data_IF_842830639290
#
_entry.id   IF_842830639290
#
_cell.length_a   1.000
_cell.length_b   1.000
_cell.length_c   1.000
_cell.angle_alpha   90.00
_cell.angle_beta   90.00
_cell.angle_gamma   90.00
#
_symmetry.space_group_name_H-M   'P 1'
#
loop_
_entity.id
_entity.type
_entity.pdbx_description
1 polymer ?
#
# COMPACT_ATOMS: atom_id res chain seq x y z
N UNK A 1 15.30 -16.26 -0.46
CA UNK A 1 14.22 -15.80 0.13
C UNK A 1 12.94 -15.58 -1.10
N UNK A 2 11.94 -16.37 -0.81
CA UNK A 2 10.99 -15.82 -2.11
C UNK A 2 10.37 -14.87 -1.39
N UNK A 3 9.99 -13.70 -1.48
CA UNK A 3 9.36 -12.34 -1.31
C UNK A 3 7.78 -12.89 -2.53
N UNK A 4 7.12 -13.16 -2.02
CA UNK A 4 5.60 -13.10 -2.73
C UNK A 4 5.24 -12.40 -2.90
N UNK A 5 5.44 -11.31 -3.75
CA UNK A 5 4.77 -10.13 -4.33
C UNK A 5 3.42 -10.73 -5.02
N UNK A 6 2.19 -10.19 -4.69
CA UNK A 6 0.92 -10.61 -5.12
C UNK A 6 0.62 -9.60 -6.74
N UNK A 7 1.42 -8.93 -7.01
CA UNK A 7 1.57 -7.94 -8.26
C UNK A 7 3.07 -8.22 -8.75
N UNK A 8 2.85 -8.71 -10.26
CA UNK A 8 3.91 -8.96 -10.67
C UNK A 8 4.05 -8.05 -12.40
N UNK A 9 5.46 -7.79 -12.37
CA UNK A 9 5.33 -6.51 -13.87
C UNK A 9 6.10 -7.81 -14.56
N UNK A 10 5.37 -8.01 -15.78
CA UNK A 10 5.44 -8.68 -16.99
C UNK A 10 6.22 -7.95 -18.09
N UNK A 11 7.23 -8.75 -19.17
CA UNK A 11 8.10 -8.05 -19.66
C UNK A 11 7.76 -6.69 -20.42
N UNK A 12 6.59 -6.39 -20.89
CA UNK A 12 5.86 -4.94 -21.23
C UNK A 12 5.67 -3.84 -19.86
N UNK A 13 6.23 -4.55 -18.88
CA UNK A 13 6.01 -2.93 -17.83
C UNK A 13 4.40 -3.24 -17.56
N UNK A 14 3.78 -4.06 -17.89
CA UNK A 14 2.64 -4.21 -16.83
C UNK A 14 2.37 -5.12 -15.88
N UNK A 15 1.77 -3.97 -14.84
CA UNK A 15 1.39 -4.81 -13.58
C UNK A 15 0.41 -6.01 -13.44
N UNK A 16 0.43 -6.93 -13.13
CA UNK A 16 -0.93 -8.38 -13.11
C UNK A 16 -0.54 -8.72 -11.60
N UNK A 17 -1.63 -9.34 -11.31
CA UNK A 17 -2.52 -9.65 -9.68
C UNK A 17 -2.15 -11.31 -10.03
N UNK A 18 -1.36 -11.90 -9.44
CA UNK A 18 -0.74 -13.25 -9.24
C UNK A 18 -1.46 -14.68 -8.18
N UNK A 19 -2.32 -14.31 -7.25
CA UNK A 19 -2.29 -14.99 -6.04
C UNK A 19 -3.66 -14.38 -5.53
N UNK A 20 -4.89 -14.56 -6.14
CA UNK A 20 -5.91 -14.93 -5.78
C UNK A 20 -6.62 -16.21 -4.81
N UNK A 21 -5.45 -16.76 -4.32
CA UNK A 21 -5.48 -18.52 -3.23
C UNK A 21 -6.02 -18.06 -2.04
N UNK A 22 -6.43 -17.09 -1.97
CA UNK A 22 -6.88 -16.90 -0.34
C UNK A 22 -8.56 -16.15 -0.41
N UNK A 23 -9.17 -15.61 -1.84
CA UNK A 23 -10.13 -15.13 -2.18
C UNK A 23 -11.14 -16.07 -1.52
N UNK A 24 -11.82 -15.85 -0.34
CA UNK A 24 -13.02 -17.18 0.55
C UNK A 24 -13.95 -16.63 -0.35
N UNK A 25 -14.40 -17.28 -1.82
CA UNK A 25 -15.72 -16.92 -1.69
C UNK A 25 -16.48 -18.35 -0.66
N UNK A 26 -17.18 -17.56 0.49
CA UNK A 26 -17.65 -18.23 1.34
C UNK A 26 -18.76 -17.21 1.87
N UNK A 27 -19.82 -17.81 1.87
CA UNK A 27 -20.82 -17.15 2.64
C UNK A 27 -20.28 -16.84 4.28
N UNK A 28 -20.92 -15.74 5.17
CA UNK A 28 -21.00 -15.57 6.61
C UNK A 28 -20.33 -16.85 7.54
N UNK A 29 -19.12 -17.76 7.13
CA UNK A 29 -19.13 -18.64 8.56
C UNK A 29 -18.23 -18.04 9.50
N UNK A 30 -19.18 -17.41 10.61
CA UNK A 30 -18.72 -17.25 11.89
C UNK A 30 -18.11 -17.99 12.45
N UNK A 31 -16.67 -17.87 12.48
CA UNK A 31 -15.73 -18.71 13.79
C UNK A 31 -14.42 -18.30 13.91
N UNK A 32 -14.11 -17.35 12.99
CA UNK A 32 -12.28 -17.37 13.03
C UNK A 32 -11.84 -16.59 13.55
N UNK A 33 -12.08 -15.66 14.36
CA UNK A 33 -11.87 -14.25 15.00
C UNK A 33 -10.42 -14.41 15.87
N UNK A 34 -9.77 -15.39 16.22
CA UNK A 34 -8.86 -15.69 16.37
C UNK A 34 -7.46 -16.49 15.82
N UNK A 35 -7.83 -16.66 14.39
CA UNK A 35 -7.16 -17.26 13.52
C UNK A 35 -6.45 -15.95 12.37
N UNK A 36 -7.50 -14.83 12.17
CA UNK A 36 -7.09 -14.10 11.39
C UNK A 36 -5.75 -13.53 11.21
N UNK A 37 -5.62 -12.64 12.68
CA UNK A 37 -4.05 -12.64 12.59
C UNK A 37 -3.29 -12.56 12.78
N UNK A 38 -3.14 -14.58 13.10
CA UNK A 38 -1.77 -15.50 12.81
C UNK A 38 -1.72 -16.12 11.73
N UNK A 39 -2.98 -15.87 10.70
CA UNK A 39 -2.97 -16.09 9.49
C UNK A 39 -2.53 -15.48 8.34
N UNK A 40 -2.12 -13.87 8.92
CA UNK A 40 -1.83 -12.96 8.04
C UNK A 40 -0.20 -13.09 7.82
N UNK A 41 -0.07 -13.61 6.38
CA UNK A 41 1.77 -13.98 5.90
C UNK A 41 2.41 -12.75 6.25
N UNK A 42 3.38 -13.13 6.67
CA UNK A 42 4.85 -12.01 7.08
C UNK A 42 5.09 -11.07 5.98
N UNK A 43 4.88 -10.17 6.09
CA UNK A 43 4.38 -8.85 5.67
C UNK A 43 3.71 -8.56 4.81
N UNK A 44 2.61 -9.11 4.79
CA UNK A 44 1.07 -8.62 4.58
C UNK A 44 0.63 -7.70 5.53
N UNK A 45 0.87 -7.59 6.68
CA UNK A 45 0.23 -6.89 7.59
C UNK A 45 0.23 -5.41 7.42
N UNK A 46 1.81 -5.19 6.67
CA UNK A 46 1.43 -3.75 6.21
C UNK A 46 0.67 -3.03 5.36
N UNK A 47 -0.24 -4.30 4.78
CA UNK A 47 -1.69 -3.64 3.52
C UNK A 47 -2.59 -3.86 4.34
N UNK A 48 -3.03 -4.48 5.32
CA UNK A 48 -4.34 -5.44 6.19
C UNK A 48 -5.00 -3.98 6.49
N UNK A 49 -6.41 -4.20 5.89
CA UNK A 49 -7.02 -2.94 6.96
C UNK A 49 -7.31 -3.21 8.04
N UNK A 50 -7.52 -2.11 9.06
CA UNK A 50 -7.32 -2.20 10.57
C UNK A 50 -8.49 -3.61 10.64
N UNK A 51 -9.40 -3.65 10.64
CA UNK A 51 -10.45 -4.43 10.45
C UNK A 51 -10.30 -5.94 10.64
N UNK A 52 -9.21 -6.10 9.68
CA UNK A 52 -8.55 -7.72 9.30
C UNK A 52 -7.64 -8.01 10.89
N UNK A 53 -6.99 -6.99 11.10
CA UNK A 53 -5.60 -6.96 11.92
C UNK A 53 -6.76 -6.82 13.70
N UNK A 54 -7.42 -6.06 13.86
CA UNK A 54 -8.42 -6.18 15.08
C UNK A 54 -10.18 -6.55 14.51
N UNK A 55 -10.79 -7.55 14.39
CA UNK A 55 -11.48 -7.94 14.23
C UNK A 55 -12.89 -7.16 15.37
N UNK A 56 -13.71 -6.58 15.29
CA UNK A 56 -14.60 -5.80 16.03
C UNK A 56 -16.05 -7.53 16.01
N UNK A 57 -15.75 -7.67 16.98
CA UNK A 57 -16.97 -8.89 17.02
C UNK A 57 -18.64 -8.22 17.94
N UNK A 58 -18.18 -6.81 17.69
CA UNK A 58 -19.70 -6.26 17.62
C UNK A 58 -20.77 -5.36 16.50
N UNK A 59 -19.77 -5.72 15.36
CA UNK A 59 -20.82 -5.08 14.15
C UNK A 59 -21.65 -6.46 13.84
N UNK A 60 -22.79 -5.59 13.59
CA UNK A 60 -24.16 -6.69 13.40
C UNK A 60 -23.71 -7.54 11.62
N UNK A 61 -23.29 -6.52 10.66
CA UNK A 61 -22.87 -7.21 9.47
C UNK A 61 -20.93 -7.37 9.11
N UNK A 62 -20.68 -8.12 8.64
CA UNK A 62 -19.52 -8.60 8.28
C UNK A 62 -19.25 -7.22 7.54
N UNK A 63 -18.20 -7.13 7.66
CA UNK A 63 -16.93 -5.93 6.33
C UNK A 63 -16.56 -6.24 5.33
N UNK A 64 -17.18 -5.78 4.44
CA UNK A 64 -17.21 -6.21 2.74
C UNK A 64 -15.89 -6.46 2.30
N UNK A 65 -15.41 -7.82 2.47
CA UNK A 65 -13.64 -7.83 1.87
C UNK A 65 -13.70 -7.11 0.72
N UNK A 66 -14.35 -6.28 -0.25
CA UNK A 66 -14.11 -5.35 -1.24
C UNK A 66 -13.42 -3.88 -0.14
N UNK A 67 -14.14 -3.66 0.56
CA UNK A 67 -13.58 -1.98 0.92
C UNK A 67 -12.34 -2.50 1.80
N UNK A 68 -11.81 -3.77 2.36
CA UNK A 68 -10.69 -4.23 2.92
C UNK A 68 -9.02 -4.20 1.34
N UNK A 69 -9.40 -4.39 0.51
CA UNK A 69 -8.94 -4.65 -1.07
C UNK A 69 -8.76 -3.01 -1.30
N UNK A 70 -9.48 -2.10 -0.97
CA UNK A 70 -9.69 -0.82 -1.01
C UNK A 70 -8.44 -0.26 -0.32
N UNK A 71 -8.29 -0.54 0.70
CA UNK A 71 -7.54 -0.32 2.22
C UNK A 71 -6.03 -0.71 1.62
N UNK A 72 -5.91 -1.63 0.90
CA UNK A 72 -4.66 -2.45 0.29
C UNK A 72 -4.02 -1.65 -0.64
N UNK A 73 -5.12 -1.53 -1.72
CA UNK A 73 -4.91 -0.62 -2.44
C UNK A 73 -4.31 0.82 -2.23
N UNK A 74 -4.82 1.19 -1.30
CA UNK A 74 -3.88 2.18 -1.05
C UNK A 74 -2.75 2.55 -0.28
N UNK A 75 -2.40 1.24 0.51
CA UNK A 75 -1.40 0.91 1.08
C UNK A 75 -0.41 0.68 -0.46
N UNK A 76 -0.73 0.46 -1.52
CA UNK A 76 0.08 0.18 -2.70
C UNK A 76 0.32 0.96 -3.54
N UNK A 77 -0.59 2.11 -3.79
CA UNK A 77 -0.50 3.34 -4.17
C UNK A 77 0.47 4.17 -3.45
N UNK A 78 0.50 4.20 -2.06
CA UNK A 78 1.79 4.89 -1.48
C UNK A 78 2.81 4.36 -1.21
N UNK A 79 3.27 3.03 -1.38
CA UNK A 79 4.16 2.08 -1.55
C UNK A 79 4.98 2.65 -3.10
N UNK A 80 4.44 2.32 -4.20
CA UNK A 80 4.43 2.88 -5.68
C UNK A 80 5.02 4.32 -5.47
N UNK A 81 4.71 5.40 -5.37
CA UNK A 81 4.67 6.64 -5.30
C UNK A 81 6.29 6.84 -4.21
N UNK A 82 6.18 5.84 -2.96
CA UNK A 82 7.35 6.35 -1.98
C UNK A 82 8.02 5.29 -2.63
N UNK A 83 8.54 4.86 -3.58
CA UNK A 83 9.39 3.50 -3.61
C UNK A 83 9.64 2.61 -2.68
N UNK A 84 9.25 2.44 -1.64
CA UNK A 84 9.24 1.91 -0.33
C UNK A 84 7.95 1.19 0.47
N UNK A 85 8.07 0.04 1.26
CA UNK A 85 6.89 -0.57 2.14
C UNK A 85 6.49 0.40 3.18
N UNK A 86 4.62 0.49 2.91
CA UNK A 86 3.95 1.26 4.06
C UNK A 86 5.05 0.28 5.37
N UNK A 87 4.52 2.06 6.35
CA UNK A 87 5.44 1.40 7.40
C UNK A 87 7.05 1.14 7.39
N UNK A 88 7.63 1.60 6.66
CA UNK A 88 8.91 1.34 6.43
C UNK A 88 10.08 1.59 8.16
N UNK A 89 9.56 2.60 8.53
CA UNK A 89 9.89 3.37 9.64
C UNK A 89 9.72 2.32 10.94
N UNK A 90 8.91 1.41 11.08
CA UNK A 90 8.69 0.62 11.88
C UNK A 90 9.18 -0.36 11.54
N UNK A 91 9.80 -1.80 12.51
CA UNK A 91 10.51 -2.37 12.02
C UNK A 91 9.79 -3.84 12.25
N UNK A 92 9.17 -3.92 13.16
CA UNK A 92 8.64 -4.96 14.16
C UNK A 92 7.23 -4.94 13.83
N UNK A 93 6.43 -5.88 13.10
CA UNK A 93 5.29 -6.53 12.45
C UNK A 93 4.08 -5.93 13.90
N UNK A 94 4.93 -6.49 14.61
CA UNK A 94 4.15 -5.89 16.42
C UNK A 94 3.89 -4.68 16.57
N UNK A 95 4.72 -3.66 16.75
CA UNK A 95 4.67 -2.45 16.49
C UNK A 95 4.05 -2.04 15.46
N UNK A 96 3.65 -2.55 14.72
CA UNK A 96 2.55 -1.98 13.24
C UNK A 96 1.03 -2.09 13.58
N UNK A 97 0.66 -3.58 14.66
CA UNK A 97 -0.49 -3.85 14.86
C UNK A 97 -0.82 -3.20 16.18
N UNK A 98 0.03 -2.71 17.14
CA UNK A 98 -0.25 -1.72 18.06
C UNK A 98 -0.19 -0.40 17.53
N UNK A 99 0.33 -0.11 16.29
CA UNK A 99 -0.17 1.27 16.04
C UNK A 99 -1.69 1.14 15.34
N UNK A 100 -2.25 0.38 14.43
CA UNK A 100 -3.26 0.11 14.17
C UNK A 100 -4.28 -0.02 15.12
N UNK A 101 -4.15 -0.42 16.37
CA UNK A 101 -5.20 -0.53 17.42
C UNK A 101 -4.97 0.58 18.03
N UNK A 102 -4.25 2.18 17.90
CA UNK A 102 -4.23 2.85 18.15
C UNK A 102 -5.01 4.09 17.10
N UNK A 103 -5.67 3.48 16.45
CA UNK A 103 -6.09 3.92 14.79
C UNK A 103 -5.00 5.07 14.15
N UNK A 104 -3.80 4.52 13.86
CA UNK A 104 -3.37 5.30 13.08
C UNK A 104 -2.82 4.74 11.93
N UNK A 105 -2.82 5.28 10.84
CA UNK A 105 -2.63 4.88 9.42
C UNK A 105 -0.71 5.00 8.79
N UNK A 106 -0.72 4.29 7.73
CA UNK A 106 0.27 5.18 7.22
C UNK A 106 0.55 6.47 7.22
N UNK A 107 1.82 6.71 7.31
CA UNK A 107 2.22 8.09 7.36
C UNK A 107 2.47 9.08 6.15
N UNK A 108 2.34 10.09 5.73
CA UNK A 108 2.79 10.64 4.44
C UNK A 108 4.32 11.22 4.89
N UNK A 109 5.00 10.89 4.15
CA UNK A 109 6.67 10.92 4.68
C UNK A 109 6.74 12.71 4.47
N UNK A 110 7.46 13.23 4.59
CA UNK A 110 8.00 14.82 4.92
C UNK A 110 8.92 14.60 3.17
N UNK A 111 8.53 16.16 2.32
CA UNK A 111 9.41 16.49 1.96
C UNK A 111 9.50 15.46 0.15
N UNK A 112 8.40 14.39 0.48
CA UNK A 112 8.64 13.45 -0.96
C UNK A 112 7.96 14.46 -1.83
N UNK A 113 8.69 14.84 -2.75
CA UNK A 113 7.57 15.26 -4.37
C UNK A 113 6.85 14.83 -5.23
N UNK A 114 7.00 13.59 -4.84
CA UNK A 114 6.56 12.85 -5.79
C UNK A 114 5.18 12.70 -5.57
N UNK A 115 4.55 12.50 -4.23
CA UNK A 115 3.27 12.11 -3.44
C UNK A 115 2.87 14.10 -3.88
N UNK A 116 1.98 14.21 -5.05
CA UNK A 116 1.06 15.67 -4.81
C UNK A 116 -0.27 15.43 -3.70
N UNK A 117 -0.45 16.66 -3.93
CA UNK A 117 -1.28 16.49 -2.42
C UNK A 117 -3.25 16.00 -2.72
N UNK A 118 -3.13 15.78 -4.45
CA UNK A 118 -4.77 15.16 -5.05
C UNK A 118 -4.11 13.48 -4.64
N UNK A 119 -3.00 12.91 -4.66
CA UNK A 119 -3.12 11.53 -4.53
C UNK A 119 -2.96 11.02 -3.39
N UNK A 120 -2.38 12.38 -2.43
CA UNK A 120 -2.16 12.10 -0.87
C UNK A 120 -3.92 12.08 -0.61
N UNK A 121 -4.75 12.83 -0.69
CA UNK A 121 -5.86 13.22 -0.34
C UNK A 121 -6.72 11.76 -0.93
N UNK A 122 -6.65 11.08 -2.05
CA UNK A 122 -6.73 9.75 -2.18
C UNK A 122 -6.55 8.71 -1.78
N UNK A 123 -5.21 8.59 -1.27
CA UNK A 123 -4.62 7.49 -0.29
C UNK A 123 -5.04 7.83 0.93
N UNK A 124 -5.31 8.86 1.67
CA UNK A 124 -6.01 8.94 2.88
C UNK A 124 -7.55 8.68 2.42
N UNK A 125 -8.26 8.72 1.72
CA UNK A 125 -10.05 8.05 1.11
C UNK A 125 -9.77 6.68 1.11
N UNK A 126 -8.99 6.12 1.16
CA UNK A 126 -9.05 4.65 0.80
C UNK A 126 -8.02 4.00 2.43
N UNK A 127 -7.25 4.94 3.02
CA UNK A 127 -6.70 4.30 4.41
C UNK A 127 -7.99 4.48 5.90
N UNK A 128 -9.17 5.09 5.20
CA UNK A 128 -10.02 5.14 6.39
C UNK A 128 -10.14 4.23 7.01
N UNK A 129 -10.16 4.23 8.55
CA UNK A 129 -10.49 2.97 9.21
C UNK A 129 -11.91 2.35 9.18
N UNK A 130 -12.94 3.53 9.08
CA UNK A 130 -14.28 3.04 9.11
C UNK A 130 -14.76 2.59 7.26
N UNK A 131 -14.81 1.38 7.19
CA UNK A 131 -14.79 0.55 5.67
C UNK A 131 -15.48 1.29 4.97
N UNK A 132 -16.90 2.00 5.34
CA UNK A 132 -17.65 2.55 4.56
C UNK A 132 -17.38 3.78 3.65
N UNK A 133 -16.58 4.17 4.64
CA UNK A 133 -15.86 6.17 4.09
C UNK A 133 -14.96 5.26 3.16
N UNK A 134 -14.69 4.65 2.68
CA UNK A 134 -13.81 4.35 1.85
C UNK A 134 -14.13 4.20 0.17
N UNK A 135 -13.40 4.67 -0.86
CA UNK A 135 -14.18 4.60 -1.88
C UNK A 135 -14.75 3.82 -2.86
N UNK A 136 -15.12 2.97 -3.97
CA UNK A 136 -15.89 2.00 -3.99
C UNK A 136 -14.56 1.74 -5.24
N UNK A 137 -14.46 0.64 -5.95
CA UNK A 137 -13.26 -0.25 -7.19
C UNK A 137 -13.87 0.91 -8.17
N UNK A 138 -14.93 1.37 -8.54
CA UNK A 138 -15.28 2.28 -9.66
C UNK A 138 -14.68 3.64 -9.59
N UNK A 139 -14.46 4.37 -8.30
CA UNK A 139 -14.26 5.32 -7.87
C UNK A 139 -12.51 5.61 -7.29
N UNK A 140 -12.13 4.49 -7.57
CA UNK A 140 -10.48 4.03 -7.38
C UNK A 140 -10.41 3.96 -9.02
N UNK A 141 -11.13 3.17 -9.71
CA UNK A 141 -10.51 3.57 -11.66
C UNK A 141 -10.74 4.70 -12.25
N UNK A 142 -11.93 5.64 -11.43
CA UNK A 142 -12.46 6.70 -12.27
C UNK A 142 -11.09 7.83 -12.16
N UNK A 143 -10.39 7.73 -10.45
CA UNK A 143 -9.09 8.39 -10.08
C UNK A 143 -8.13 8.12 -10.74
N UNK A 144 -7.77 6.78 -11.08
CA UNK A 144 -6.43 6.57 -11.83
C UNK A 144 -6.87 6.53 -13.26
N UNK A 145 -7.59 6.79 -13.74
CA UNK A 145 -8.10 6.92 -15.11
C UNK A 145 -7.65 8.32 -15.53
N UNK A 146 -8.19 9.52 -14.57
CA UNK A 146 -8.19 10.65 -15.14
C UNK A 146 -6.12 11.23 -14.55
N UNK A 147 -5.56 10.46 -13.38
CA UNK A 147 -4.54 10.57 -13.01
C UNK A 147 -3.63 10.55 -14.32
N UNK A 148 -3.94 9.35 -14.96
CA UNK A 148 -3.17 9.05 -16.38
C UNK A 148 -3.60 9.74 -17.61
N UNK A 149 -4.77 10.17 -17.75
CA UNK A 149 -4.81 11.16 -18.72
C UNK A 149 -4.49 12.58 -18.73
N UNK A 150 -4.16 13.14 -17.55
CA UNK A 150 -3.86 14.35 -17.49
C UNK A 150 -2.43 14.94 -18.05
N UNK A 151 -2.49 15.63 -19.06
CA UNK A 151 -1.45 15.97 -19.89
C UNK A 151 0.13 16.45 -18.96
N UNK A 152 0.08 16.89 -17.60
CA UNK A 152 0.87 16.83 -16.96
C UNK A 152 1.86 16.31 -16.28
N UNK A 153 1.56 14.56 -16.08
CA UNK A 153 2.05 13.46 -15.70
C UNK A 153 3.17 12.84 -16.36
N UNK A 154 3.04 13.31 -17.82
CA UNK A 154 3.69 12.38 -18.83
C UNK A 154 5.15 13.03 -18.34
N UNK A 155 5.58 13.91 -17.85
CA UNK A 155 7.01 14.13 -17.70
C UNK A 155 7.41 13.91 -16.37
N UNK A 156 6.91 13.17 -15.46
CA UNK A 156 7.48 13.07 -13.90
C UNK A 156 7.76 11.30 -14.21
N UNK A 157 6.86 10.48 -15.40
CA UNK A 157 7.27 8.98 -15.94
C UNK A 157 8.75 9.06 -16.48
N UNK A 158 8.73 10.24 -17.40
CA UNK A 158 10.14 10.36 -18.31
C UNK A 158 11.16 10.50 -17.59
N UNK A 159 11.10 11.46 -16.66
CA UNK A 159 12.20 11.57 -15.30
C UNK A 159 13.07 10.66 -14.72
N UNK A 160 12.00 9.74 -14.34
CA UNK A 160 12.58 8.34 -13.55
C UNK A 160 12.90 6.95 -14.61
N UNK A 161 13.01 7.10 -15.47
CA UNK A 161 13.28 5.98 -16.70
C UNK A 161 14.54 6.30 -17.62
N UNK A 162 15.04 7.16 -17.09
CA UNK A 162 16.25 7.49 -18.09
C UNK A 162 17.33 6.24 -17.47
N UNK A 163 17.88 5.70 -18.48
CA UNK A 163 19.98 5.07 -17.96
C UNK A 163 20.81 6.02 -18.27
N UNK A 164 21.63 5.88 -17.54
CA UNK A 164 22.84 6.62 -17.09
C UNK A 164 23.28 7.92 -17.01
N UNK A 165 23.91 8.53 -16.14
CA UNK A 165 25.30 8.86 -15.88
C UNK A 165 26.06 8.16 -14.74
N UNK A 166 26.69 6.99 -15.08
CA UNK A 166 27.99 6.73 -14.35
C UNK A 166 29.37 7.95 -14.61
N UNK A 167 29.11 8.54 -13.47
CA UNK A 167 30.41 9.64 -13.39
C UNK A 167 31.16 8.76 -12.29
N UNK A 168 32.17 8.66 -12.94
CA UNK A 168 33.14 7.45 -12.01
C UNK A 168 34.08 8.94 -10.45
N UNK A 169 34.00 8.46 -9.78
CA UNK A 169 35.10 8.23 -8.38
C UNK A 169 36.17 9.41 -9.31
N UNK A 170 36.77 10.21 -8.38
CA UNK A 170 38.13 10.58 -8.53
C UNK A 170 38.57 9.94 -6.81
N UNK A 171 39.48 9.28 -5.95
CA UNK A 171 40.22 9.66 -5.06
C UNK A 171 40.84 10.23 -4.68
N UNK A 172 40.59 11.67 -3.36
CA UNK A 172 41.58 12.56 -3.13
C UNK A 172 41.41 12.31 -1.95
N UNK A 173 42.61 11.70 -0.86
CA UNK A 173 42.89 12.08 0.65
C UNK A 173 43.01 13.44 0.90
N UNK A 174 42.48 13.99 1.72
CA UNK A 174 43.29 14.41 3.38
C UNK A 174 42.84 14.76 4.40
N UNK A 175 42.98 14.19 5.42
CA UNK A 175 42.56 15.46 6.92
C UNK A 175 44.20 15.54 7.61
N UNK A 176 43.41 17.14 8.00
CA UNK A 176 44.47 18.12 8.62
C UNK A 176 43.72 19.15 9.10
N UNK A 177 43.09 19.59 10.19
CA UNK A 177 44.19 19.69 11.27
C UNK A 177 43.27 19.05 12.60
#
# INVERSE_FOLDING_TARGET
>A
MNTQANILIDKGGHARLIDFGLSTITQPLIDQSHLAATSIRPGAIRYAAPELVLPDNTRELPVPLEKADIYSFGCIMLQVLLGRRPWSEIPSEAFIIVSISHGHGPQRPDGQPTIIDSDWKFIQKCLQSEPELRPSADEVLDFVMHRFSSPGNSTYFMLSNHPLTRASRPLSRQWTT
#
